data_IF_026978496596
#
_entry.id   IF_026978496596
#
_cell.length_a   1.000
_cell.length_b   1.000
_cell.length_c   1.000
_cell.angle_alpha   90.00
_cell.angle_beta   90.00
_cell.angle_gamma   90.00
#
_symmetry.space_group_name_H-M   'P 1'
#
loop_
_entity.id
_entity.type
_entity.pdbx_description
1 polymer ?
#
# COMPACT_ATOMS: atom_id res chain seq x y z
N UNK A 1 11.41 -26.94 4.40
CA UNK A 1 10.38 -27.01 3.55
C UNK A 1 10.51 -26.13 2.45
N UNK A 2 10.39 -27.01 0.84
CA UNK A 2 11.17 -26.42 0.02
C UNK A 2 9.79 -25.75 -0.68
N UNK A 3 10.92 -24.04 -0.69
CA UNK A 3 9.70 -22.97 -1.53
C UNK A 3 9.38 -23.74 -3.22
N UNK A 4 9.74 -24.70 -3.83
CA UNK A 4 9.34 -24.99 -4.87
C UNK A 4 8.23 -25.69 -5.10
N UNK A 5 7.52 -26.15 -4.34
CA UNK A 5 6.49 -26.92 -4.08
C UNK A 5 5.01 -25.44 -4.20
N UNK A 6 5.64 -24.63 -3.21
CA UNK A 6 4.29 -23.51 -3.67
C UNK A 6 3.98 -23.10 -4.64
N UNK A 7 4.69 -22.43 -5.61
CA UNK A 7 4.59 -22.37 -7.59
C UNK A 7 3.69 -23.30 -8.21
N UNK A 8 3.15 -24.58 -7.75
CA UNK A 8 2.61 -25.33 -8.65
C UNK A 8 1.17 -25.37 -9.05
N UNK A 9 0.69 -24.63 -8.00
CA UNK A 9 -0.86 -24.55 -8.30
C UNK A 9 -1.41 -23.72 -9.54
N UNK A 10 -0.87 -22.64 -9.30
CA UNK A 10 -1.43 -21.36 -10.29
C UNK A 10 -1.03 -21.91 -11.59
N UNK A 11 0.34 -22.57 -11.61
CA UNK A 11 0.93 -22.96 -13.31
C UNK A 11 0.18 -24.41 -14.08
N UNK A 12 -0.62 -25.02 -13.05
CA UNK A 12 -1.68 -25.76 -13.50
C UNK A 12 -2.74 -25.44 -14.04
N UNK A 13 -3.39 -24.18 -13.65
CA UNK A 13 -4.57 -23.68 -14.01
C UNK A 13 -4.81 -23.33 -15.48
N UNK A 14 -5.85 -23.68 -15.86
CA UNK A 14 -6.13 -23.47 -17.23
C UNK A 14 -5.77 -22.20 -17.83
N UNK A 15 -5.18 -21.52 -18.84
CA UNK A 15 -5.62 -19.86 -18.98
C UNK A 15 -6.49 -19.14 -18.69
N UNK A 16 -7.84 -19.41 -19.53
CA UNK A 16 -8.78 -18.85 -19.52
C UNK A 16 -9.55 -19.01 -17.77
N UNK A 17 -9.63 -19.92 -17.16
CA UNK A 17 -9.88 -20.40 -15.12
C UNK A 17 -8.24 -19.31 -14.96
N UNK A 18 -7.14 -18.68 -15.07
CA UNK A 18 -6.44 -18.31 -14.53
C UNK A 18 -7.10 -16.58 -14.78
N UNK A 19 -7.40 -15.89 -16.10
CA UNK A 19 -7.93 -15.42 -16.26
C UNK A 19 -9.31 -14.97 -15.51
N UNK A 20 -10.30 -16.05 -15.43
CA UNK A 20 -11.51 -15.39 -14.56
C UNK A 20 -11.29 -15.33 -13.20
N UNK A 21 -10.10 -16.33 -12.31
CA UNK A 21 -10.07 -15.96 -11.05
C UNK A 21 -9.08 -14.41 -10.77
N UNK A 22 -8.11 -14.26 -12.03
CA UNK A 22 -7.47 -12.89 -11.51
C UNK A 22 -8.59 -11.91 -11.86
N UNK A 23 -9.42 -11.80 -12.89
CA UNK A 23 -10.39 -10.59 -13.18
C UNK A 23 -11.63 -10.37 -11.76
N UNK A 24 -12.25 -11.69 -11.76
CA UNK A 24 -13.22 -12.05 -10.48
C UNK A 24 -12.85 -11.74 -9.22
N UNK A 25 -11.55 -12.14 -8.90
CA UNK A 25 -11.08 -12.14 -7.54
C UNK A 25 -10.70 -10.39 -7.37
N UNK A 26 -9.97 -9.96 -8.52
CA UNK A 26 -9.77 -8.19 -7.94
C UNK A 26 -11.20 -7.74 -8.11
N UNK A 27 -11.95 -7.70 -8.92
CA UNK A 27 -13.24 -6.89 -8.96
C UNK A 27 -14.04 -7.29 -7.65
N UNK A 28 -14.36 -8.12 -6.71
CA UNK A 28 -14.93 -8.63 -5.74
C UNK A 28 -14.00 -8.46 -4.45
N UNK A 29 -12.64 -7.74 -4.36
CA UNK A 29 -12.00 -7.36 -3.88
C UNK A 29 -12.29 -5.94 -3.83
N UNK A 30 -12.30 -4.80 -5.21
CA UNK A 30 -12.10 -3.90 -4.96
C UNK A 30 -13.88 -3.48 -4.50
N UNK A 31 -14.51 -4.09 -5.10
CA UNK A 31 -16.39 -3.87 -4.78
C UNK A 31 -16.29 -3.88 -2.96
N UNK A 32 -15.49 -4.92 -2.61
CA UNK A 32 -15.49 -5.18 -0.91
C UNK A 32 -14.90 -3.87 -0.58
N UNK A 33 -13.86 -3.46 -0.68
CA UNK A 33 -13.51 -2.36 -0.32
C UNK A 33 -13.70 -1.12 -0.29
N UNK A 34 -14.10 -0.43 -1.61
CA UNK A 34 -15.00 0.41 -1.87
C UNK A 34 -16.28 0.57 -1.02
N UNK A 35 -17.01 -0.64 -1.15
CA UNK A 35 -18.59 -0.86 0.18
C UNK A 35 -17.89 -0.37 1.19
N UNK A 36 -16.73 -0.79 1.88
CA UNK A 36 -16.18 -0.52 3.24
C UNK A 36 -15.87 0.87 3.46
N UNK A 37 -15.22 1.69 2.59
CA UNK A 37 -15.05 3.22 2.78
C UNK A 37 -15.69 4.07 2.12
N UNK A 38 -17.34 3.59 1.50
CA UNK A 38 -18.51 4.46 1.20
C UNK A 38 -19.31 4.00 2.63
N UNK A 39 -19.31 3.23 3.74
CA UNK A 39 -20.00 3.25 4.63
C UNK A 39 -18.98 3.85 5.70
N UNK A 40 -17.99 3.87 5.74
CA UNK A 40 -16.93 4.60 6.66
C UNK A 40 -16.75 6.30 6.25
N UNK A 41 -16.92 6.62 5.33
CA UNK A 41 -16.98 7.51 5.44
C UNK A 41 -18.54 8.73 5.30
N UNK A 42 -19.01 7.55 4.65
CA UNK A 42 -20.48 8.40 4.51
C UNK A 42 -21.56 8.34 5.39
N UNK A 43 -21.45 7.03 6.21
CA UNK A 43 -22.51 6.42 7.40
C UNK A 43 -21.42 6.80 9.00
N UNK A 44 -20.47 6.39 8.85
CA UNK A 44 -19.65 6.42 10.48
C UNK A 44 -18.81 7.45 10.84
N UNK A 45 -18.72 9.13 9.58
CA UNK A 45 -17.87 9.98 9.63
C UNK A 45 -18.08 10.48 10.48
N UNK A 46 -19.24 10.45 11.19
CA UNK A 46 -19.47 11.22 12.47
C UNK A 46 -19.85 10.48 13.90
N UNK A 47 -19.18 9.31 14.02
CA UNK A 47 -19.20 8.35 14.79
C UNK A 47 -17.42 7.62 14.89
N UNK A 48 -16.72 8.90 15.39
CA UNK A 48 -15.25 8.15 14.90
C UNK A 48 -14.52 6.82 15.91
N UNK A 49 -15.19 6.23 17.04
CA UNK A 49 -14.56 5.41 17.22
C UNK A 49 -15.07 3.90 16.52
N UNK A 50 -16.82 4.22 16.45
CA UNK A 50 -17.16 2.91 15.53
C UNK A 50 -16.96 2.71 14.28
N UNK A 51 -16.08 4.09 13.57
CA UNK A 51 -15.77 3.44 12.48
C UNK A 51 -14.13 3.97 12.50
N UNK A 52 -13.35 3.81 13.70
CA UNK A 52 -11.83 2.94 13.71
C UNK A 52 -12.51 1.35 13.98
N UNK A 53 -13.53 1.07 14.32
CA UNK A 53 -13.71 -1.00 14.79
C UNK A 53 -14.44 -1.06 14.08
N UNK A 54 -14.67 -0.71 12.77
CA UNK A 54 -15.25 -1.10 11.80
C UNK A 54 -14.23 -0.97 10.64
N UNK A 55 -13.55 -0.19 10.50
CA UNK A 55 -12.67 -0.03 9.37
C UNK A 55 -11.67 -0.87 9.95
N UNK A 56 -11.28 -1.74 11.03
CA UNK A 56 -10.19 -2.53 11.29
C UNK A 56 -10.73 -3.57 11.36
N UNK A 57 -12.18 -4.03 11.56
CA UNK A 57 -12.98 -5.28 11.25
C UNK A 57 -12.95 -5.58 9.68
N UNK A 58 -13.44 -4.62 9.25
CA UNK A 58 -13.41 -4.35 7.54
C UNK A 58 -12.03 -5.17 7.02
N UNK A 59 -11.13 -4.09 7.22
CA UNK A 59 -9.85 -4.80 6.92
C UNK A 59 -9.29 -6.39 7.13
N UNK A 60 -9.67 -6.70 8.17
CA UNK A 60 -9.24 -8.02 8.43
C UNK A 60 -10.31 -9.34 7.92
N UNK A 61 -11.78 -8.63 7.50
CA UNK A 61 -12.29 -8.94 6.51
C UNK A 61 -12.26 -9.71 5.32
N UNK A 62 -11.17 -8.52 4.82
CA UNK A 62 -10.80 -8.29 3.43
C UNK A 62 -9.74 -9.45 3.33
N UNK A 63 -9.15 -10.01 4.89
CA UNK A 63 -7.78 -10.44 4.40
C UNK A 63 -8.61 -12.22 4.85
N UNK A 64 -9.87 -12.29 5.32
CA UNK A 64 -10.39 -13.23 5.62
C UNK A 64 -11.05 -13.82 3.71
N UNK A 65 -11.31 -12.83 3.39
CA UNK A 65 -12.33 -13.11 2.20
C UNK A 65 -11.25 -13.33 1.16
N UNK A 66 -10.09 -12.56 1.22
CA UNK A 66 -8.68 -13.36 0.30
C UNK A 66 -8.15 -14.48 0.10
N UNK A 67 -8.46 -14.82 1.73
CA UNK A 67 -8.26 -16.60 2.07
C UNK A 67 -9.05 -17.32 1.69
N UNK A 68 -10.49 -17.13 1.95
CA UNK A 68 -11.47 -18.03 1.40
C UNK A 68 -11.10 -18.04 -0.45
N UNK A 69 -11.31 -16.87 -0.50
CA UNK A 69 -10.96 -17.13 -2.49
C UNK A 69 -9.69 -18.14 -3.09
N UNK A 70 -8.86 -17.86 -2.19
CA UNK A 70 -7.68 -18.59 -2.90
C UNK A 70 -7.76 -20.04 -2.37
N UNK A 71 -8.47 -20.67 -0.83
CA UNK A 71 -9.10 -21.44 -0.81
C UNK A 71 -9.63 -22.10 -1.77
N UNK A 72 -10.62 -21.63 -2.28
CA UNK A 72 -11.63 -22.26 -2.76
C UNK A 72 -11.49 -21.96 -4.53
N UNK A 73 -11.52 -20.72 -4.70
CA UNK A 73 -11.40 -21.01 -6.38
C UNK A 73 -9.64 -21.41 -7.04
N UNK A 74 -8.76 -20.88 -6.41
CA UNK A 74 -7.19 -20.81 -6.43
C UNK A 74 -6.63 -22.50 -6.41
N UNK A 75 -7.33 -22.96 -4.74
CA UNK A 75 -7.12 -24.78 -4.19
C UNK A 75 -5.67 -24.74 -3.87
N UNK A 76 -5.06 -24.07 -3.13
CA UNK A 76 -3.80 -23.45 -2.88
C UNK A 76 -3.58 -23.14 -0.82
N UNK A 77 -2.63 -23.02 -0.34
CA UNK A 77 -2.62 -22.79 0.83
C UNK A 77 -2.12 -21.10 0.66
N UNK A 78 -2.65 -20.47 1.51
CA UNK A 78 -2.57 -18.93 1.31
C UNK A 78 -1.47 -18.74 2.55
N UNK A 79 -0.01 -18.70 1.81
CA UNK A 79 1.35 -18.59 2.46
C UNK A 79 1.62 -17.24 2.84
N UNK A 80 0.92 -16.65 2.22
CA UNK A 80 1.43 -14.74 1.89
C UNK A 80 0.25 -14.05 3.07
N UNK A 81 0.03 -15.20 3.85
CA UNK A 81 -1.53 -14.57 5.04
C UNK A 81 -0.44 -15.51 6.04
N UNK A 82 0.61 -16.43 6.59
CA UNK A 82 0.97 -16.55 7.09
C UNK A 82 1.26 -16.25 8.45
N UNK A 83 0.18 -16.61 9.42
CA UNK A 83 0.08 -16.26 10.57
C UNK A 83 1.00 -16.05 11.61
N UNK A 84 2.20 -16.97 11.85
CA UNK A 84 3.62 -17.11 12.56
C UNK A 84 4.35 -15.66 12.49
N UNK A 85 4.54 -15.68 11.14
CA UNK A 85 5.28 -14.35 10.37
C UNK A 85 4.19 -13.25 10.62
N UNK A 86 2.86 -13.05 10.73
CA UNK A 86 2.26 -11.74 10.60
C UNK A 86 3.02 -10.60 11.05
N UNK A 87 3.13 -10.56 12.78
CA UNK A 87 2.90 -9.86 13.26
C UNK A 87 4.58 -9.04 13.39
N UNK A 88 5.47 -9.91 13.08
CA UNK A 88 6.88 -9.51 12.91
C UNK A 88 6.98 -8.89 11.63
N UNK A 89 6.36 -9.31 10.14
CA UNK A 89 6.37 -8.52 9.26
C UNK A 89 5.38 -7.44 8.94
N UNK A 90 4.44 -7.31 9.75
CA UNK A 90 3.22 -6.07 9.81
C UNK A 90 4.44 -4.88 10.72
N UNK A 91 4.70 -5.65 11.64
CA UNK A 91 5.37 -4.45 12.48
C UNK A 91 6.94 -3.57 11.99
N UNK A 92 7.39 -4.86 11.33
CA UNK A 92 8.97 -4.00 10.33
C UNK A 92 7.90 -3.39 9.17
N UNK A 93 6.68 -3.76 8.50
CA UNK A 93 6.38 -3.06 7.35
C UNK A 93 6.57 -1.55 8.13
N UNK A 94 5.40 -1.24 8.85
CA UNK A 94 5.17 -0.09 9.96
C UNK A 94 6.88 0.56 9.91
N UNK A 95 7.15 0.33 10.68
CA UNK A 95 8.68 1.18 10.85
C UNK A 95 9.24 1.55 9.62
N UNK A 96 9.12 0.82 8.39
CA UNK A 96 9.71 0.88 7.58
C UNK A 96 8.88 2.24 6.88
N UNK A 97 7.72 2.11 6.70
CA UNK A 97 6.54 3.18 6.26
C UNK A 97 6.78 4.48 7.03
N UNK A 98 7.08 4.53 8.38
CA UNK A 98 7.21 5.19 9.28
C UNK A 98 8.57 6.42 9.00
N UNK A 99 9.42 5.37 8.89
CA UNK A 99 10.73 5.83 9.10
C UNK A 99 11.06 6.78 7.36
N UNK A 100 10.76 6.30 6.35
CA UNK A 100 10.31 6.70 5.27
C UNK A 100 10.03 7.98 5.37
N UNK A 101 8.45 8.20 5.74
CA UNK A 101 7.96 9.61 5.97
C UNK A 101 8.54 11.07 6.68
N UNK A 102 9.19 9.88 7.48
CA UNK A 102 10.02 11.43 8.76
C UNK A 102 11.30 11.15 7.94
N UNK A 103 12.16 10.78 7.07
CA UNK A 103 13.06 11.17 6.27
C UNK A 103 12.81 12.15 4.79
N UNK A 104 11.71 11.76 4.30
CA UNK A 104 11.02 13.03 3.58
C UNK A 104 10.60 13.88 4.12
N UNK A 105 10.25 14.39 5.07
CA UNK A 105 9.09 15.93 5.59
C UNK A 105 10.89 16.10 6.33
N UNK A 106 12.09 15.05 6.56
CA UNK A 106 13.19 16.59 7.19
C UNK A 106 13.74 16.84 5.71
N UNK A 107 13.91 16.21 4.44
CA UNK A 107 14.57 16.76 3.31
C UNK A 107 13.86 17.90 3.13
N UNK A 108 12.21 17.85 3.33
CA UNK A 108 11.34 19.22 3.03
C UNK A 108 11.68 20.14 4.25
N UNK A 109 11.80 20.23 5.11
CA UNK A 109 11.87 20.82 6.06
C UNK A 109 13.52 21.38 6.26
N UNK A 110 14.41 20.82 5.73
CA UNK A 110 15.58 21.02 5.82
C UNK A 110 15.90 22.35 4.57
N UNK A 111 14.59 21.96 3.36
CA UNK A 111 15.10 22.61 1.96
C UNK A 111 14.30 23.95 2.21
N UNK A 112 13.94 23.75 3.45
CA UNK A 112 12.78 25.45 3.78
C UNK A 112 11.29 25.24 2.78
N UNK A 113 10.99 23.89 3.00
CA UNK A 113 9.74 24.07 1.86
C UNK A 113 8.82 23.09 2.88
N UNK A 114 9.15 22.93 3.76
CA UNK A 114 7.73 22.66 5.28
C UNK A 114 8.14 23.24 6.36
N UNK A 115 7.14 24.01 7.21
CA UNK A 115 7.34 24.54 7.66
C UNK A 115 5.90 24.40 8.74
N UNK A 116 6.50 24.20 10.37
CA UNK A 116 5.76 23.66 11.49
C UNK A 116 4.72 24.85 11.99
N UNK A 117 3.58 25.33 11.44
CA UNK A 117 3.01 26.29 12.27
C UNK A 117 1.99 26.17 13.51
N UNK A 118 1.27 24.78 13.46
CA UNK A 118 0.87 23.90 14.52
C UNK A 118 0.84 23.27 14.70
N UNK A 119 0.72 22.55 16.04
CA UNK A 119 1.04 21.47 16.51
C UNK A 119 -0.25 21.14 17.18
N UNK A 120 -1.27 19.84 17.23
CA UNK A 120 -2.34 19.12 18.11
C UNK A 120 -3.16 18.86 17.28
N UNK A 121 -3.83 17.96 17.64
CA UNK A 121 -5.23 17.31 16.48
C UNK A 121 -6.09 16.53 17.76
N UNK A 122 -7.14 16.35 17.11
CA UNK A 122 -8.38 15.63 17.79
C UNK A 122 -7.83 14.45 17.63
N UNK A 123 -7.78 13.51 18.92
CA UNK A 123 -7.95 12.48 19.17
C UNK A 123 -8.90 11.15 18.72
N UNK A 124 -9.86 11.27 18.69
CA UNK A 124 -11.15 10.68 18.15
C UNK A 124 -11.11 10.20 16.84
N UNK A 125 -10.98 11.55 15.95
CA UNK A 125 -11.01 11.67 14.62
C UNK A 125 -9.76 11.02 14.10
N UNK A 126 -8.56 11.71 14.46
CA UNK A 126 -7.38 11.01 14.26
C UNK A 126 -7.72 9.50 14.34
N UNK A 127 -7.95 8.33 15.77
CA UNK A 127 -8.05 7.00 15.88
C UNK A 127 -8.82 6.75 14.39
N UNK A 128 -9.66 7.19 14.16
CA UNK A 128 -10.56 7.15 13.05
C UNK A 128 -9.96 7.30 11.68
N UNK A 129 -9.76 8.04 11.19
CA UNK A 129 -8.54 7.93 10.40
C UNK A 129 -7.10 7.15 9.93
N UNK A 130 -6.91 6.66 11.38
CA UNK A 130 -5.58 5.49 11.35
C UNK A 130 -6.42 4.05 10.97
N UNK A 131 -7.24 4.03 11.32
CA UNK A 131 -8.55 2.44 11.01
C UNK A 131 -8.82 2.68 9.55
N UNK A 132 -9.45 3.58 8.68
CA UNK A 132 -9.45 4.14 7.74
C UNK A 132 -7.86 3.68 6.79
N UNK A 133 -7.14 4.45 7.33
CA UNK A 133 -5.88 3.97 6.51
C UNK A 133 -5.10 2.51 6.46
N UNK A 134 -5.64 1.78 7.61
CA UNK A 134 -5.45 0.27 7.78
C UNK A 134 -6.51 -0.63 6.50
N UNK A 135 -7.62 -0.40 6.56
CA UNK A 135 -9.04 -0.41 5.44
C UNK A 135 -8.46 -0.42 3.99
N UNK A 136 -8.00 0.75 3.68
CA UNK A 136 -7.43 1.17 2.32
C UNK A 136 -6.16 0.34 2.03
N UNK A 137 -4.94 0.01 2.81
CA UNK A 137 -3.97 -0.45 2.65
C UNK A 137 -4.02 -2.00 2.57
N UNK A 138 -5.01 -2.04 3.45
CA UNK A 138 -5.17 -4.40 3.26
C UNK A 138 -6.25 -4.39 1.80
N UNK A 139 -6.75 -3.32 1.50
CA UNK A 139 -7.80 -4.06 0.34
C UNK A 139 -6.35 -3.01 -0.67
N UNK A 140 -5.84 -2.46 -0.84
CA UNK A 140 -5.16 -2.21 -1.90
C UNK A 140 -4.15 -3.12 -2.06
N UNK A 141 -3.33 -3.49 -1.02
CA UNK A 141 -2.30 -4.60 -1.34
C UNK A 141 -2.88 -6.05 -1.19
N UNK A 142 -4.21 -6.13 -1.06
CA UNK A 142 -4.22 -7.24 -1.45
C UNK A 142 -5.07 -7.73 -3.23
N UNK A 143 -5.41 -6.18 -4.00
CA UNK A 143 -5.60 -6.27 -5.45
C UNK A 143 -3.99 -6.33 -5.53
N UNK A 144 -3.30 -5.33 -5.34
CA UNK A 144 -2.00 -5.28 -6.30
C UNK A 144 -1.13 -6.39 -6.07
N UNK A 145 -0.98 -6.15 -4.59
CA UNK A 145 -0.07 -7.75 -4.40
C UNK A 145 -0.15 -9.27 -4.28
N UNK A 146 -1.89 -8.97 -3.97
CA UNK A 146 -2.01 -10.57 -3.53
C UNK A 146 -2.75 -11.14 -5.04
N UNK A 147 -3.49 -10.70 -5.79
CA UNK A 147 -3.91 -10.83 -7.03
C UNK A 147 -2.39 -10.46 -8.50
N UNK A 148 -3.14 -8.80 -8.67
CA UNK A 148 -1.74 -8.10 -9.78
C UNK A 148 -0.56 -8.88 -9.96
N UNK A 149 0.56 -8.66 -8.74
CA UNK A 149 1.97 -8.80 -8.78
C UNK A 149 1.60 -10.30 -8.33
N UNK A 150 1.70 -11.13 -7.95
CA UNK A 150 1.32 -12.23 -7.62
C UNK A 150 0.66 -13.59 -8.29
N UNK A 151 -0.25 -13.31 -9.24
CA UNK A 151 -0.13 -14.12 -10.34
C UNK A 151 -0.05 -13.97 -11.53
N UNK A 152 1.11 -12.58 -11.67
CA UNK A 152 1.20 -12.26 -13.18
C UNK A 152 2.67 -12.85 -12.78
N UNK A 153 3.60 -13.08 -11.80
CA UNK A 153 4.56 -13.60 -11.05
C UNK A 153 4.95 -14.78 -11.19
N UNK A 154 4.01 -15.37 -11.07
CA UNK A 154 3.94 -16.94 -11.04
C UNK A 154 3.64 -17.31 -12.70
N UNK A 155 3.17 -16.93 -13.51
CA UNK A 155 2.69 -17.16 -14.75
C UNK A 155 4.01 -16.30 -15.77
N UNK A 156 4.47 -15.09 -15.54
CA UNK A 156 5.44 -14.80 -16.17
C UNK A 156 6.83 -14.62 -16.00
N UNK A 157 7.34 -14.06 -15.27
CA UNK A 157 8.49 -13.47 -14.66
C UNK A 157 8.54 -12.21 -13.57
N UNK A 158 8.96 -12.22 -12.92
CA UNK A 158 9.07 -11.00 -11.52
C UNK A 158 9.32 -9.83 -12.33
N UNK A 159 9.87 -9.51 -13.46
CA UNK A 159 10.39 -8.19 -14.03
C UNK A 159 9.39 -7.47 -14.36
N UNK A 160 7.97 -8.79 -15.34
CA UNK A 160 6.91 -8.33 -16.10
C UNK A 160 5.74 -8.00 -14.92
N UNK A 161 5.83 -8.85 -14.01
CA UNK A 161 4.99 -8.20 -12.93
C UNK A 161 5.57 -7.25 -12.32
N UNK A 162 6.46 -6.88 -11.84
CA UNK A 162 6.86 -5.40 -11.37
C UNK A 162 6.31 -4.52 -12.29
N UNK A 163 6.71 -4.31 -13.65
CA UNK A 163 6.47 -3.96 -14.38
C UNK A 163 5.00 -3.18 -14.29
N UNK A 164 4.19 -3.90 -14.87
CA UNK A 164 2.85 -4.40 -14.83
C UNK A 164 2.10 -3.54 -13.64
N UNK A 165 2.14 -4.06 -12.31
CA UNK A 165 1.37 -4.05 -11.26
C UNK A 165 1.72 -2.80 -10.76
N UNK A 166 3.02 -1.84 -11.29
CA UNK A 166 3.45 -0.77 -10.62
C UNK A 166 2.61 0.26 -11.75
N UNK A 167 2.74 -0.02 -12.98
CA UNK A 167 2.02 0.59 -13.96
C UNK A 167 0.44 1.00 -13.71
N UNK A 168 -0.08 -0.06 -13.21
CA UNK A 168 -1.10 -0.30 -12.78
C UNK A 168 -1.64 0.50 -11.70
N UNK A 169 -1.02 0.01 -10.99
CA UNK A 169 -1.07 1.07 -9.40
C UNK A 169 -0.84 2.37 -9.45
N UNK A 170 0.25 2.94 -10.51
CA UNK A 170 0.39 4.39 -10.46
C UNK A 170 -0.72 4.94 -11.41
N UNK A 171 -1.43 4.24 -12.73
CA UNK A 171 -2.14 4.96 -13.32
C UNK A 171 -3.59 4.99 -12.74
N UNK A 172 -4.13 4.48 -11.98
CA UNK A 172 -5.12 4.33 -11.51
C UNK A 172 -5.51 5.37 -10.46
N UNK A 173 -4.62 5.71 -9.67
CA UNK A 173 -4.53 7.02 -8.88
C UNK A 173 -3.90 8.35 -9.93
N UNK A 174 -4.53 7.99 -11.32
CA UNK A 174 -4.65 9.47 -11.98
C UNK A 174 -6.14 10.32 -11.82
N UNK A 175 -6.80 9.04 -11.62
CA UNK A 175 -8.62 9.66 -11.41
C UNK A 175 -8.51 10.59 -9.80
N UNK A 176 -7.85 10.20 -9.06
CA UNK A 176 -7.90 11.15 -8.10
C UNK A 176 -7.72 12.32 -8.02
N UNK A 177 -8.20 13.49 -6.99
CA UNK A 177 -8.01 14.73 -6.70
C UNK A 177 -6.85 15.24 -7.12
N UNK A 178 -6.67 16.19 -8.00
CA UNK A 178 -4.67 16.57 -8.29
C UNK A 178 -4.23 15.87 -9.06
N UNK A 179 -4.98 14.40 -9.55
CA UNK A 179 -4.23 13.21 -10.56
C UNK A 179 -3.22 14.16 -11.82
N UNK A 180 -2.50 13.93 -12.09
CA UNK A 180 -1.45 14.39 -13.23
C UNK A 180 -0.63 12.64 -13.71
N UNK A 181 -0.18 12.68 -15.28
CA UNK A 181 0.47 12.00 -15.43
C UNK A 181 2.04 11.41 -14.66
N UNK A 182 2.78 13.20 -14.16
CA UNK A 182 3.85 12.89 -13.14
C UNK A 182 3.26 12.03 -12.00
N UNK A 183 2.16 12.45 -11.16
CA UNK A 183 2.10 11.42 -9.84
C UNK A 183 1.80 9.87 -10.36
N UNK A 184 1.64 9.58 -11.47
CA UNK A 184 0.75 8.06 -11.59
C UNK A 184 2.45 7.79 -11.96
N UNK A 185 3.29 8.52 -12.11
CA UNK A 185 4.21 7.76 -12.69
C UNK A 185 5.39 7.79 -11.13
N UNK A 186 4.86 8.88 -10.93
CA UNK A 186 6.06 9.14 -9.83
C UNK A 186 5.42 7.96 -8.46
N UNK A 187 4.45 7.46 -8.21
CA UNK A 187 3.54 6.63 -7.59
C UNK A 187 3.77 5.09 -7.80
N UNK A 188 3.64 4.94 -9.66
CA UNK A 188 4.38 3.66 -9.54
C UNK A 188 6.01 3.24 -9.73
N UNK A 189 6.45 4.40 -9.06
CA UNK A 189 7.99 4.07 -9.00
C UNK A 189 8.11 4.32 -7.46
N UNK A 190 7.44 4.63 -6.75
CA UNK A 190 7.88 5.00 -5.42
C UNK A 190 6.82 4.16 -4.81
N UNK A 191 5.98 3.95 -4.64
CA UNK A 191 4.91 2.77 -4.26
C UNK A 191 4.60 1.63 -4.87
N UNK A 192 4.45 1.80 -5.92
CA UNK A 192 4.07 -0.02 -7.02
C UNK A 192 5.01 -0.51 -6.88
N UNK A 193 6.67 -0.11 -7.20
CA UNK A 193 7.80 -0.90 -7.58
C UNK A 193 8.45 -1.39 -5.96
N UNK A 194 8.25 -0.26 -5.38
CA UNK A 194 9.01 -0.30 -3.68
C UNK A 194 7.95 -1.53 -3.20
N UNK A 195 6.61 -1.63 -3.01
CA UNK A 195 5.60 -2.49 -2.31
C UNK A 195 5.79 -3.67 -2.80
N UNK A 196 5.65 -3.78 -4.02
CA UNK A 196 5.75 -4.92 -5.16
C UNK A 196 7.23 -6.12 -4.53
N UNK A 197 8.39 -5.01 -4.34
CA UNK A 197 9.43 -5.38 -4.33
C UNK A 197 9.48 -5.78 -2.60
N UNK A 198 8.38 -5.28 -1.63
CA UNK A 198 8.74 -5.34 -0.04
C UNK A 198 7.64 -7.19 -0.34
N UNK A 199 6.61 -6.93 -1.01
CA UNK A 199 5.82 -8.52 -1.04
C UNK A 199 6.75 -9.63 -1.61
N UNK A 200 7.58 -9.40 -2.86
CA UNK A 200 8.28 -10.31 -3.18
C UNK A 200 9.62 -11.11 -2.19
N UNK A 201 10.26 -10.23 -1.50
CA UNK A 201 11.51 -10.31 -0.91
C UNK A 201 10.85 -11.49 0.59
N UNK A 202 10.20 -10.75 1.27
CA UNK A 202 9.06 -11.81 2.16
C UNK A 202 8.24 -12.55 2.06
N UNK A 203 7.82 -12.98 0.65
CA UNK A 203 6.69 -13.62 0.49
C UNK A 203 5.58 -13.15 0.93
N UNK A 204 4.59 -12.23 1.53
CA UNK A 204 3.99 -11.38 3.10
C UNK A 204 3.25 -10.32 2.35
N UNK A 205 1.80 -10.82 2.42
CA UNK A 205 1.96 -8.98 2.09
C UNK A 205 1.10 -8.20 3.91
N UNK A 206 1.66 -8.76 5.03
CA UNK A 206 1.93 -7.80 6.16
C UNK A 206 2.66 -7.07 6.09
N UNK A 207 4.18 -7.38 5.59
CA UNK A 207 4.89 -6.69 5.51
C UNK A 207 4.78 -4.94 4.29
N UNK A 208 4.22 -5.41 3.22
CA UNK A 208 3.73 -4.37 2.15
C UNK A 208 2.17 -3.35 3.05
N UNK A 209 1.63 -4.44 3.21
CA UNK A 209 0.56 -3.64 4.44
C UNK A 209 1.18 -2.36 5.00
N UNK A 210 1.76 -3.48 6.22
CA UNK A 210 2.78 -2.38 7.01
C UNK A 210 3.52 -1.20 6.59
N UNK A 211 3.89 -1.29 5.87
CA UNK A 211 4.42 0.01 4.92
C UNK A 211 3.27 1.17 4.21
N UNK A 212 2.33 0.74 3.83
CA UNK A 212 1.62 1.38 2.85
C UNK A 212 0.36 1.72 3.76
N UNK A 213 0.05 1.37 5.03
CA UNK A 213 -0.42 1.93 6.35
C UNK A 213 -0.30 2.86 6.73
N UNK A 214 1.21 2.81 7.15
CA UNK A 214 1.99 3.73 8.25
C UNK A 214 2.68 5.13 7.17
N UNK A 215 2.58 4.60 5.80
CA UNK A 215 2.92 5.98 5.03
C UNK A 215 1.71 6.64 4.77
N UNK A 216 1.00 6.43 4.26
CA UNK A 216 -0.69 7.35 4.64
C UNK A 216 -1.13 7.99 5.52
N UNK A 217 -1.03 7.48 7.16
CA UNK A 217 -1.14 7.50 8.36
C UNK A 217 -0.15 8.81 8.57
N UNK A 218 1.01 8.53 8.18
CA UNK A 218 1.99 9.50 8.66
C UNK A 218 1.67 10.82 7.54
N UNK A 219 2.03 10.64 6.44
CA UNK A 219 1.85 12.09 5.25
C UNK A 219 0.37 12.75 5.62
N UNK A 220 -0.69 11.96 5.74
CA UNK A 220 -1.91 13.16 6.01
C UNK A 220 -2.17 13.53 7.67
N UNK A 221 -2.11 12.30 8.64
CA UNK A 221 -2.32 12.63 9.83
C UNK A 221 -1.61 13.22 10.66
N UNK A 222 -0.22 12.54 10.40
CA UNK A 222 0.86 13.36 11.50
C UNK A 222 1.72 14.27 10.68
N UNK A 223 1.99 14.56 9.57
CA UNK A 223 2.28 15.61 8.93
C UNK A 223 2.03 16.79 8.19
N UNK A 224 0.79 16.18 8.15
CA UNK A 224 -0.52 17.10 7.71
C UNK A 224 -0.58 17.38 6.04
N UNK A 225 0.20 16.76 5.01
CA UNK A 225 0.31 16.66 3.79
C UNK A 225 -1.14 16.17 3.43
N UNK A 226 -1.54 16.35 2.06
CA UNK A 226 -2.41 15.73 1.32
C UNK A 226 -2.02 14.56 0.63
N UNK A 227 -3.21 13.01 0.88
CA UNK A 227 -2.79 11.65 0.66
C UNK A 227 -3.26 11.41 -0.53
N UNK A 228 -2.76 11.13 -2.06
CA UNK A 228 -3.16 10.71 -2.89
C UNK A 228 -3.93 11.81 -3.54
N UNK A 229 -3.81 12.94 -3.31
CA UNK A 229 -4.64 13.87 -3.69
C UNK A 229 -5.80 14.68 -2.91
N UNK A 230 -6.16 13.64 -1.72
CA UNK A 230 -7.15 14.27 -0.70
C UNK A 230 -6.26 14.79 0.64
N UNK A 231 -7.37 15.60 0.85
CA UNK A 231 -6.87 16.38 2.22
C UNK A 231 -7.57 15.57 3.31
N UNK A 232 -6.47 15.45 4.09
CA UNK A 232 -6.64 15.31 5.17
C UNK A 232 -7.13 16.70 6.36
N UNK A 233 -7.81 16.63 7.31
CA UNK A 233 -8.89 17.83 8.44
C UNK A 233 -7.73 17.85 9.70
N UNK A 234 -8.13 16.41 10.07
CA UNK A 234 -7.29 16.03 11.63
C UNK A 234 -5.86 16.13 11.71
N UNK A 235 -5.01 16.92 11.42
CA UNK A 235 -3.37 16.31 11.57
C UNK A 235 -2.89 17.19 12.89
N UNK A 236 -1.60 15.90 13.19
CA UNK A 236 -1.20 16.57 14.04
C UNK A 236 -0.15 17.70 13.91
N UNK A 237 0.49 17.94 12.79
CA UNK A 237 1.13 18.78 12.54
C UNK A 237 0.07 19.65 11.42
N UNK A 238 -0.08 20.80 11.65
CA UNK A 238 -0.60 21.62 10.62
C UNK A 238 0.82 22.74 10.05
N UNK A 239 1.00 22.29 8.75
CA UNK A 239 2.34 22.53 8.00
C UNK A 239 2.13 23.98 7.05
N UNK A 240 3.15 24.81 6.74
CA UNK A 240 2.84 25.34 5.41
C UNK A 240 3.79 24.57 4.56
N UNK A 241 3.05 24.32 3.17
CA UNK A 241 4.49 24.04 2.28
C UNK A 241 4.49 25.22 1.33
N UNK A 242 5.32 25.17 1.21
CA UNK A 242 5.61 25.83 -0.06
C UNK A 242 7.26 25.25 -0.75
N UNK A 243 7.15 26.11 -2.28
CA UNK A 243 8.55 25.37 -2.94
C UNK A 243 7.88 25.05 -4.32
N UNK A 244 8.81 24.10 -4.56
CA UNK A 244 9.12 23.52 -6.40
C UNK A 244 8.01 22.23 -6.05
N UNK A 245 7.04 22.50 -6.52
CA UNK A 245 6.06 21.27 -6.82
C UNK A 245 6.95 19.63 -7.45
N UNK A 246 7.65 19.64 -7.77
CA UNK A 246 8.84 18.70 -8.25
C UNK A 246 9.31 18.06 -6.79
N UNK A 247 9.38 18.92 -5.85
CA UNK A 247 9.88 18.61 -4.73
C UNK A 247 8.84 18.08 -3.68
N UNK A 248 8.05 18.79 -3.60
CA UNK A 248 6.87 18.97 -2.19
C UNK A 248 6.00 18.14 -2.96
N UNK A 249 5.33 17.62 -3.99
CA UNK A 249 4.17 17.29 -4.80
C UNK A 249 3.61 17.75 -5.22
N UNK A 250 3.64 19.21 -4.51
CA UNK A 250 1.88 19.84 -4.93
C UNK A 250 0.93 20.06 -4.07
N UNK A 251 -0.62 19.75 -5.13
CA UNK A 251 -1.62 19.75 -4.48
C UNK A 251 -1.97 18.04 -4.52
N UNK A 252 -1.46 17.14 -4.82
CA UNK A 252 -1.29 16.09 -4.92
C UNK A 252 -0.69 15.27 -3.63
N UNK A 253 0.34 15.91 -2.96
CA UNK A 253 1.01 15.30 -1.63
C UNK A 253 2.23 14.81 -2.26
N UNK A 254 3.13 14.60 -1.45
CA UNK A 254 4.63 14.44 -1.25
C UNK A 254 4.91 13.21 -2.36
N UNK A 255 4.06 11.50 -2.42
CA UNK A 255 4.24 11.32 -3.27
C UNK A 255 4.36 11.34 -4.40
N UNK A 256 3.82 12.70 -4.60
CA UNK A 256 4.16 13.33 -6.62
C UNK A 256 5.38 13.78 -6.51
N UNK A 257 6.02 13.83 -5.38
CA UNK A 257 7.59 14.66 -5.52
C UNK A 257 8.92 13.11 -5.90
N UNK A 258 9.78 14.17 -6.69
CA UNK A 258 10.79 13.22 -7.18
C UNK A 258 11.97 12.76 -5.85
N UNK A 259 11.58 13.41 -4.56
CA UNK A 259 12.47 12.86 -3.26
C UNK A 259 11.61 11.57 -2.65
N UNK A 260 10.45 11.48 -2.91
CA UNK A 260 9.59 10.13 -2.33
C UNK A 260 9.81 9.04 -3.94
N UNK A 261 9.76 9.48 -5.03
CA UNK A 261 10.21 8.52 -6.36
C UNK A 261 11.44 7.68 -5.83
N UNK A 262 12.65 8.53 -5.03
CA UNK A 262 14.19 8.12 -4.85
C UNK A 262 14.05 7.85 -3.84
N UNK A 263 13.62 7.79 -3.09
CA UNK A 263 13.46 6.73 -1.60
C UNK A 263 13.00 5.82 -1.85
N UNK A 264 11.58 5.42 -2.81
CA UNK A 264 10.73 4.22 -3.36
C UNK A 264 11.79 3.65 -3.61
N UNK A 265 13.10 4.11 -4.63
CA UNK A 265 13.47 3.54 -5.50
C UNK A 265 14.42 2.75 -4.99
N UNK A 266 15.02 3.32 -3.76
CA UNK A 266 16.02 3.05 -3.35
C UNK A 266 15.92 2.08 -2.39
N UNK A 267 14.58 2.03 -1.59
CA UNK A 267 13.75 0.87 -0.98
C UNK A 267 13.67 -0.52 -1.84
N UNK A 268 13.69 -0.23 -3.19
CA UNK A 268 13.01 -0.98 -4.04
C UNK A 268 14.46 -2.04 -4.27
N UNK A 269 15.01 -1.30 -4.35
CA UNK A 269 16.85 -2.09 -4.51
C UNK A 269 17.27 -2.86 -3.54
N UNK A 270 16.97 -1.74 -2.28
CA UNK A 270 17.22 -2.93 -1.32
C UNK A 270 16.41 -4.20 -1.05
N UNK A 271 15.56 -4.32 -0.90
CA UNK A 271 14.43 -5.51 -0.95
C UNK A 271 15.25 -6.22 -2.13
N UNK A 272 15.32 -5.77 -3.51
CA UNK A 272 15.76 -6.60 -4.27
C UNK A 272 17.06 -7.36 -3.63
N UNK A 273 17.83 -6.60 -3.31
CA UNK A 273 18.89 -7.09 -2.69
C UNK A 273 18.95 -8.39 -1.90
N UNK A 274 18.21 -8.06 -0.54
CA UNK A 274 17.48 -8.90 0.18
C UNK A 274 16.96 -10.37 -0.64
N UNK A 275 16.18 -9.93 -1.53
CA UNK A 275 15.53 -11.45 -2.28
C UNK A 275 16.31 -11.92 -2.93
N UNK A 276 17.87 -11.29 -3.82
CA UNK A 276 18.67 -12.07 -3.99
C UNK A 276 19.78 -12.75 -3.14
N UNK A 277 19.64 -12.03 -1.80
CA UNK A 277 21.00 -12.99 -1.13
C UNK A 277 19.71 -13.96 -0.54
N UNK A 278 18.90 -14.21 -0.23
CA UNK A 278 18.02 -15.10 -0.06
C UNK A 278 17.96 -16.79 -1.35
N UNK A 279 17.79 -16.05 -2.46
CA UNK A 279 18.23 -16.76 -3.19
C UNK A 279 19.52 -18.02 -3.52
N UNK A 280 20.83 -17.40 -3.33
CA UNK A 280 21.86 -18.01 -2.85
C UNK A 280 22.68 -18.37 -2.09
N UNK A 281 21.31 -18.67 -0.95
CA UNK A 281 21.51 -19.60 0.04
C UNK A 281 20.96 -21.06 0.03
N UNK A 282 20.08 -20.86 -0.92
CA UNK A 282 19.37 -22.10 -1.29
C UNK A 282 20.62 -23.08 -2.27
#
# INVERSE_FOLDING_TARGET
MNTENYMTGCHKMKVWKWILAFVIGSFVMLMALSIAELISMNLLNNHHLLNFVFCMGAGCGLLGLYALWVCLVEKRPVVELSLPSAPRNLFQGMTVGVLMFCVLTAILYFAGSYEVKKIGCEYLPWLADFGLFFLVAVGEEIIFRGFIFRMIDQRFSTWVALLVSALIFGFVHYTNPNGTIWASVAIAIEAGLMLAMAYKCTNSLFFPIGIHWTWNFSQGNVFGFPVSGTSVDNTLITPVISGNELLTGGEFGPEASVNAAVIGLLLAAWFYKIYRDKQTVI
#
